data_IF_966171233432
#
_entry.id   IF_966171233432
#
_cell.length_a   1.000
_cell.length_b   1.000
_cell.length_c   1.000
_cell.angle_alpha   90.00
_cell.angle_beta   90.00
_cell.angle_gamma   90.00
#
_symmetry.space_group_name_H-M   'P 1'
#
loop_
_entity.id
_entity.type
_entity.pdbx_description
1 polymer ?
#
# COMPACT_ATOMS: atom_id res chain seq x y z
N UNK A 1 72.30 -69.70 9.36
CA UNK A 1 71.12 -69.49 8.57
C UNK A 1 69.49 -69.59 9.24
N UNK A 2 70.25 -70.55 10.40
CA UNK A 2 68.97 -70.85 11.43
C UNK A 2 67.92 -69.89 12.20
N UNK A 3 69.10 -68.66 12.75
CA UNK A 3 68.28 -67.45 13.15
C UNK A 3 66.69 -67.35 12.21
N UNK A 4 66.32 -67.20 10.99
CA UNK A 4 65.80 -66.66 10.10
C UNK A 4 64.48 -67.75 9.99
N UNK A 5 64.67 -68.52 10.08
CA UNK A 5 63.55 -69.84 9.79
C UNK A 5 62.69 -69.72 11.45
N UNK A 6 63.45 -69.60 12.26
CA UNK A 6 62.19 -69.44 13.87
C UNK A 6 61.38 -67.80 13.51
N UNK A 7 62.03 -66.84 12.87
CA UNK A 7 61.29 -65.46 12.77
C UNK A 7 60.25 -65.97 11.58
N UNK A 8 60.03 -66.87 10.42
CA UNK A 8 58.94 -66.73 10.00
C UNK A 8 57.66 -68.00 10.75
N UNK A 9 58.46 -68.35 11.54
CA UNK A 9 57.43 -69.34 12.43
C UNK A 9 56.59 -68.63 13.69
N UNK A 10 57.43 -67.73 13.91
CA UNK A 10 56.50 -66.94 15.03
C UNK A 10 55.49 -65.74 14.59
N UNK A 11 55.92 -65.65 13.35
CA UNK A 11 55.09 -64.95 12.20
C UNK A 11 53.88 -65.41 11.67
N UNK A 12 53.66 -66.53 11.41
CA UNK A 12 52.81 -67.69 11.32
C UNK A 12 51.88 -68.28 12.40
N UNK A 13 52.56 -68.04 13.67
CA UNK A 13 51.48 -68.21 14.84
C UNK A 13 50.97 -67.18 15.08
N UNK A 14 51.39 -65.81 14.96
CA UNK A 14 50.70 -64.00 15.30
C UNK A 14 49.88 -64.52 14.68
N UNK A 15 49.49 -64.74 13.68
CA UNK A 15 48.10 -64.75 12.24
C UNK A 15 47.18 -65.46 12.55
N UNK A 16 46.87 -66.78 14.01
CA UNK A 16 45.86 -67.53 14.07
C UNK A 16 45.11 -67.03 15.24
N UNK A 17 44.75 -65.71 15.43
CA UNK A 17 43.85 -65.31 16.36
C UNK A 17 42.24 -65.52 16.16
N UNK A 18 41.44 -66.30 16.22
CA UNK A 18 40.26 -66.81 16.08
C UNK A 18 39.27 -65.38 16.27
N UNK A 19 39.09 -65.10 14.91
CA UNK A 19 38.07 -63.92 14.57
C UNK A 19 36.84 -64.35 15.23
N UNK A 20 36.86 -62.46 16.45
CA UNK A 20 35.88 -63.23 17.65
C UNK A 20 34.73 -62.55 17.06
N UNK A 21 33.76 -63.70 16.40
CA UNK A 21 32.54 -63.94 16.11
C UNK A 21 31.38 -63.14 17.26
N UNK A 22 31.58 -61.47 17.37
CA UNK A 22 30.33 -61.11 17.86
C UNK A 22 29.19 -61.57 17.18
N UNK A 23 28.34 -62.05 17.97
CA UNK A 23 26.73 -62.08 17.65
C UNK A 23 26.09 -61.09 16.89
N UNK A 24 25.88 -60.60 15.15
CA UNK A 24 25.01 -59.48 15.16
C UNK A 24 23.86 -59.75 15.97
N UNK A 25 23.74 -58.67 16.42
CA UNK A 25 22.27 -58.22 17.17
C UNK A 25 21.45 -58.43 15.79
N UNK A 26 20.17 -59.32 15.54
CA UNK A 26 19.99 -59.71 15.31
C UNK A 26 18.73 -58.23 15.18
N UNK A 27 18.43 -57.20 14.48
CA UNK A 27 17.44 -56.17 14.83
C UNK A 27 16.29 -56.95 14.72
N UNK A 28 15.52 -57.09 15.64
CA UNK A 28 14.03 -57.23 15.69
C UNK A 28 13.21 -56.42 14.84
N UNK A 29 12.33 -57.00 14.00
CA UNK A 29 11.05 -56.81 13.11
C UNK A 29 10.35 -55.49 14.00
N UNK A 30 10.17 -54.72 13.14
CA UNK A 30 8.77 -53.76 14.05
C UNK A 30 8.04 -53.96 14.12
N UNK A 31 7.13 -54.16 15.63
CA UNK A 31 5.92 -55.14 16.32
C UNK A 31 4.91 -54.42 15.15
N UNK A 32 4.28 -55.31 14.95
CA UNK A 32 3.46 -54.60 13.82
C UNK A 32 1.87 -54.31 14.88
N UNK A 33 2.04 -52.51 15.24
CA UNK A 33 1.34 -52.01 15.97
C UNK A 33 -0.07 -52.96 15.86
N UNK A 34 -1.27 -53.35 16.71
CA UNK A 34 -2.43 -53.97 16.37
C UNK A 34 -3.32 -52.29 16.10
N UNK A 35 -4.29 -52.67 15.26
CA UNK A 35 -5.32 -51.78 14.76
C UNK A 35 -5.71 -50.72 15.64
N UNK A 36 -6.34 -51.31 17.37
CA UNK A 36 -6.87 -50.31 18.27
C UNK A 36 -5.29 -49.63 18.65
N UNK A 37 -4.13 -50.51 19.17
CA UNK A 37 -3.01 -49.45 19.49
C UNK A 37 -2.87 -48.27 18.64
N UNK A 38 -2.76 -48.47 17.32
CA UNK A 38 -2.83 -47.35 15.81
C UNK A 38 -3.80 -46.08 16.60
N UNK A 39 -5.16 -46.53 16.46
CA UNK A 39 -6.25 -45.83 16.45
C UNK A 39 -5.70 -44.77 18.07
N UNK A 40 -5.26 -46.07 19.05
CA UNK A 40 -5.00 -44.89 20.30
C UNK A 40 -3.89 -43.81 20.19
N UNK A 41 -2.55 -43.92 19.94
CA UNK A 41 -1.39 -43.78 19.33
C UNK A 41 -2.18 -42.26 18.05
N UNK A 42 -2.71 -42.17 17.23
CA UNK A 42 -3.57 -41.33 16.67
C UNK A 42 -4.06 -40.25 17.27
N UNK A 43 -4.90 -40.51 18.44
CA UNK A 43 -5.62 -39.90 19.33
C UNK A 43 -4.86 -39.14 20.68
N UNK A 44 -3.97 -39.89 21.24
CA UNK A 44 -2.90 -39.31 21.72
C UNK A 44 -1.99 -38.27 21.02
N UNK A 45 -1.79 -38.49 19.85
CA UNK A 45 -0.83 -37.59 19.28
C UNK A 45 -1.57 -36.48 18.62
N UNK A 46 -3.22 -36.27 18.27
CA UNK A 46 -3.74 -35.44 18.25
C UNK A 46 -3.94 -34.69 20.01
N UNK A 47 -4.09 -35.02 20.33
CA UNK A 47 -4.22 -34.52 21.86
C UNK A 47 -3.07 -33.54 22.69
N UNK A 48 -1.70 -34.54 21.75
CA UNK A 48 -0.36 -33.61 22.20
C UNK A 48 -0.64 -32.63 21.28
N UNK A 49 -0.84 -32.53 19.94
CA UNK A 49 -1.08 -31.09 19.08
C UNK A 49 -1.93 -30.50 19.93
N UNK A 50 -2.79 -30.45 20.19
CA UNK A 50 -3.84 -30.09 20.61
C UNK A 50 -3.08 -28.71 21.92
N UNK A 51 -2.53 -29.97 22.44
CA UNK A 51 -1.93 -29.33 23.84
C UNK A 51 -0.73 -28.20 23.80
N UNK A 52 0.05 -28.77 22.73
CA UNK A 52 0.90 -27.88 21.98
C UNK A 52 0.49 -26.53 21.53
N UNK A 53 -0.17 -26.44 20.99
CA UNK A 53 -1.53 -25.27 20.36
C UNK A 53 -1.81 -24.27 21.39
N UNK A 54 -2.26 -24.82 22.71
CA UNK A 54 -2.78 -24.20 23.65
C UNK A 54 -2.00 -23.42 24.31
N UNK A 55 -0.75 -24.47 24.64
CA UNK A 55 0.56 -23.68 25.18
C UNK A 55 1.34 -22.33 24.37
N UNK A 56 1.36 -22.38 22.85
CA UNK A 56 1.73 -21.88 22.02
C UNK A 56 0.83 -20.58 22.14
N UNK A 57 -0.36 -20.75 22.49
CA UNK A 57 -1.37 -19.60 22.44
C UNK A 57 -1.06 -18.54 23.81
N UNK A 58 -0.80 -19.36 24.68
CA UNK A 58 -0.01 -18.25 25.76
C UNK A 58 0.86 -18.01 25.79
N UNK A 59 2.38 -18.25 25.25
CA UNK A 59 3.19 -17.40 24.85
C UNK A 59 3.33 -15.89 24.40
N UNK A 60 4.08 -15.07 24.77
CA UNK A 60 4.74 -14.06 23.97
C UNK A 60 4.28 -14.04 22.81
N UNK A 61 4.99 -14.97 22.11
CA UNK A 61 5.15 -14.99 20.90
C UNK A 61 3.94 -14.80 19.60
N UNK A 62 2.94 -15.46 20.46
CA UNK A 62 1.49 -15.31 20.07
C UNK A 62 0.78 -13.90 20.33
N UNK A 63 1.32 -13.07 20.62
CA UNK A 63 0.48 -11.57 21.24
C UNK A 63 1.36 -10.98 20.59
N UNK A 64 0.40 -9.50 19.64
CA UNK A 64 1.07 -8.62 19.03
C UNK A 64 2.14 -7.50 20.05
N UNK A 65 3.59 -7.93 19.75
CA UNK A 65 4.79 -7.01 19.88
C UNK A 65 4.25 -5.17 19.59
N UNK A 66 4.59 -5.49 18.35
CA UNK A 66 4.53 -3.66 17.91
C UNK A 66 3.56 -4.07 16.38
N UNK A 67 2.96 -3.05 16.07
CA UNK A 67 2.06 -2.51 15.25
C UNK A 67 3.07 -1.32 14.83
N UNK A 68 3.30 -1.28 12.98
CA UNK A 68 3.88 -0.61 12.17
C UNK A 68 3.29 -0.05 11.07
N UNK A 69 2.69 1.01 11.02
CA UNK A 69 2.33 2.00 10.01
C UNK A 69 2.98 2.74 8.76
N UNK A 70 2.65 2.68 8.00
CA UNK A 70 3.66 2.94 6.67
C UNK A 70 2.64 3.65 5.55
N UNK A 71 3.25 4.81 4.73
CA UNK A 71 2.71 5.25 3.97
C UNK A 71 1.64 6.17 4.15
N UNK A 72 1.37 6.80 5.67
CA UNK A 72 0.75 7.69 6.27
C UNK A 72 1.44 9.16 6.03
N UNK A 73 1.04 9.87 5.27
CA UNK A 73 1.34 11.31 4.52
C UNK A 73 0.67 12.49 5.51
N UNK A 74 -1.16 12.26 5.10
CA UNK A 74 -2.08 13.43 5.39
C UNK A 74 -2.06 12.76 6.70
N UNK A 75 -2.02 12.26 7.09
CA UNK A 75 -2.31 11.74 8.79
C UNK A 75 -1.20 11.23 9.30
N UNK A 76 -0.52 11.06 11.06
CA UNK A 76 -0.20 10.76 11.42
C UNK A 76 -0.05 9.21 11.15
N UNK A 77 0.71 8.12 11.68
CA UNK A 77 0.87 6.52 11.63
C UNK A 77 0.30 6.42 12.75
N UNK A 78 0.10 7.12 14.06
CA UNK A 78 -0.10 6.75 15.36
C UNK A 78 -2.02 7.01 15.01
N UNK A 79 -2.03 7.84 14.56
CA UNK A 79 -3.47 8.30 13.81
C UNK A 79 -3.89 7.00 13.58
N UNK A 80 -4.13 5.80 12.50
CA UNK A 80 -4.00 4.81 11.85
C UNK A 80 -4.12 4.11 12.63
N UNK A 81 -2.79 3.47 13.41
CA UNK A 81 -2.52 2.54 14.57
C UNK A 81 -3.69 2.58 15.41
N UNK A 82 -4.46 3.80 15.96
CA UNK A 82 -5.76 4.16 16.56
C UNK A 82 -6.77 3.75 16.39
N UNK A 83 -6.97 4.43 15.31
CA UNK A 83 -8.27 3.44 13.54
C UNK A 83 -7.99 2.17 13.56
N UNK A 84 -7.12 2.15 13.68
CA UNK A 84 -6.34 -0.07 13.43
C UNK A 84 -7.23 -0.65 14.53
N UNK A 85 -7.32 -0.36 15.66
CA UNK A 85 -7.98 -1.04 16.98
C UNK A 85 -7.15 -2.14 17.46
N UNK A 86 -5.71 -2.01 16.87
CA UNK A 86 -4.88 -2.83 16.99
C UNK A 86 -3.69 -2.39 18.28
N UNK A 87 -3.64 -3.22 19.78
CA UNK A 87 -3.24 -2.79 20.55
C UNK A 87 -1.45 -4.22 20.50
N UNK A 88 -0.67 -3.16 21.48
CA UNK A 88 0.30 -4.44 22.06
C UNK A 88 0.22 -5.09 23.13
N UNK A 89 -0.32 -6.66 23.13
CA UNK A 89 -0.45 -7.27 23.94
C UNK A 89 -1.80 -8.42 23.37
N UNK A 90 -2.27 -7.63 22.51
CA UNK A 90 -4.26 -8.55 21.70
C UNK A 90 -3.43 -9.38 21.04
N UNK A 91 -4.14 -10.76 20.91
CA UNK A 91 -3.37 -12.27 20.12
C UNK A 91 -3.30 -11.88 18.71
N UNK A 92 -2.27 -12.33 17.89
CA UNK A 92 -1.96 -12.33 16.90
C UNK A 92 -2.55 -12.84 16.27
N UNK A 93 -3.74 -14.00 16.40
CA UNK A 93 -4.87 -14.73 15.88
C UNK A 93 -6.09 -14.60 16.04
N UNK A 94 -6.24 -13.30 16.80
CA UNK A 94 -7.41 -12.95 17.62
C UNK A 94 -8.55 -11.82 16.33
N UNK A 95 -7.45 -11.40 15.31
CA UNK A 95 -8.22 -10.61 14.60
C UNK A 95 -8.54 -10.99 12.86
N UNK A 96 -9.11 -10.55 12.28
CA UNK A 96 -8.87 -10.86 10.95
C UNK A 96 -8.48 -9.78 10.27
N UNK A 97 -7.50 -9.98 9.41
CA UNK A 97 -7.24 -8.78 8.46
C UNK A 97 -7.89 -7.82 7.53
N UNK A 98 -8.79 -8.51 6.79
CA UNK A 98 -9.83 -7.93 6.29
C UNK A 98 -10.66 -7.10 7.12
N UNK A 99 -11.21 -7.26 8.41
CA UNK A 99 -11.93 -6.37 9.20
C UNK A 99 -11.16 -5.09 8.92
N UNK A 100 -9.83 -5.49 9.40
CA UNK A 100 -9.54 -3.91 9.78
C UNK A 100 -9.20 -3.30 8.46
N UNK A 101 -8.80 -3.81 7.31
CA UNK A 101 -8.79 -3.44 6.07
C UNK A 101 -10.13 -2.25 6.02
N UNK A 102 -11.20 -2.84 6.30
CA UNK A 102 -12.14 -2.35 5.77
C UNK A 102 -12.68 -1.21 6.72
N UNK A 103 -12.05 -1.44 8.19
CA UNK A 103 -11.82 -0.56 8.80
C UNK A 103 -11.63 1.12 8.40
N UNK A 104 -10.22 1.03 8.50
CA UNK A 104 -9.49 2.08 7.69
C UNK A 104 -10.03 2.00 6.71
N UNK A 105 -10.44 1.52 5.48
CA UNK A 105 -10.57 1.78 4.06
C UNK A 105 -12.10 2.80 4.53
N UNK A 106 -12.69 2.97 5.84
CA UNK A 106 -13.51 4.18 5.89
C UNK A 106 -13.32 5.45 6.11
N UNK A 107 -11.86 5.52 6.40
CA UNK A 107 -11.14 6.87 6.64
C UNK A 107 -11.57 7.36 5.06
N UNK A 108 -11.77 8.84 5.52
CA UNK A 108 -11.49 9.43 4.12
C UNK A 108 -10.68 9.87 3.41
N UNK A 109 -9.39 10.02 4.52
CA UNK A 109 -7.88 9.75 3.54
C UNK A 109 -7.42 8.31 2.89
N UNK A 110 -8.12 7.11 3.34
CA UNK A 110 -7.57 5.77 2.66
C UNK A 110 -8.52 5.51 1.74
N UNK A 111 -7.32 5.35 0.58
CA UNK A 111 -7.37 4.56 -0.48
C UNK A 111 -7.41 3.18 -0.51
N UNK A 112 -6.86 2.74 0.31
CA UNK A 112 -6.04 1.09 0.19
C UNK A 112 -5.55 1.19 1.83
N UNK A 113 -6.24 -0.10 1.99
CA UNK A 113 -5.50 -0.26 2.95
C UNK A 113 -5.10 -1.60 3.44
N UNK A 114 -3.76 -2.17 3.85
CA UNK A 114 -2.88 -3.67 3.42
C UNK A 114 -3.03 -4.16 4.98
N UNK A 115 -3.35 -4.89 5.65
CA UNK A 115 -2.74 -5.26 6.63
C UNK A 115 -2.01 -7.08 6.88
N UNK A 116 -0.78 -7.19 7.32
CA UNK A 116 0.11 -8.08 7.50
C UNK A 116 0.95 -8.70 8.43
N UNK A 117 0.59 -9.90 9.16
CA UNK A 117 1.36 -10.07 10.15
C UNK A 117 2.90 -10.66 9.61
N UNK A 118 4.22 -10.28 10.71
CA UNK A 118 5.48 -10.52 10.33
C UNK A 118 5.80 -11.10 11.43
N UNK A 119 6.20 -12.06 11.21
CA UNK A 119 6.67 -13.27 12.10
C UNK A 119 7.95 -12.33 12.91
N UNK A 120 8.17 -13.08 14.07
CA UNK A 120 7.09 -13.41 15.34
C UNK A 120 6.27 -13.38 15.38
N UNK A 121 6.01 -11.73 15.64
CA UNK A 121 5.00 -11.34 16.56
C UNK A 121 4.68 -9.45 16.16
N UNK A 122 5.00 -9.22 15.10
CA UNK A 122 4.59 -8.17 14.36
C UNK A 122 3.59 -7.64 13.82
N UNK A 123 2.89 -6.96 13.54
CA UNK A 123 1.81 -6.13 12.51
C UNK A 123 2.33 -5.06 11.32
N UNK A 124 2.25 -5.47 10.16
CA UNK A 124 2.61 -4.11 9.59
C UNK A 124 1.09 -3.99 8.90
N UNK A 125 0.72 -2.30 8.97
CA UNK A 125 -0.34 -1.56 7.99
C UNK A 125 0.30 -1.27 7.17
N UNK A 126 -0.33 -1.21 5.83
CA UNK A 126 0.37 -0.10 4.77
C UNK A 126 -0.69 0.34 4.22
N UNK A 127 -0.41 1.58 4.40
CA UNK A 127 -1.58 2.99 3.80
C UNK A 127 -1.79 3.72 2.87
N UNK A 128 -2.11 3.42 1.98
CA UNK A 128 -2.11 4.07 0.75
C UNK A 128 -3.17 5.42 0.88
N UNK A 129 -2.78 6.59 0.71
CA UNK A 129 -3.61 7.59 1.07
C UNK A 129 -4.37 8.47 -0.33
N UNK A 130 -5.23 8.76 -0.31
CA UNK A 130 -5.48 9.39 -1.77
C UNK A 130 -4.69 10.74 -1.81
N UNK A 131 -4.64 11.05 -2.93
CA UNK A 131 -3.79 12.21 -3.32
C UNK A 131 -4.28 13.42 -3.33
N UNK A 132 -4.10 14.69 -2.67
CA UNK A 132 -4.54 15.69 -2.95
C UNK A 132 -4.02 16.32 -4.59
N UNK A 133 -5.49 17.01 -5.04
CA UNK A 133 -5.58 17.50 -6.19
C UNK A 133 -5.26 19.27 -6.49
N UNK A 134 -6.27 19.97 -5.64
CA UNK A 134 -6.09 21.00 -5.26
C UNK A 134 -6.64 21.34 -3.89
N UNK A 135 -6.65 22.49 -3.90
CA UNK A 135 -7.34 22.91 -2.38
C UNK A 135 -8.31 24.39 -2.66
N UNK A 136 -9.21 24.17 -1.45
CA UNK A 136 -10.18 25.41 -1.24
C UNK A 136 -10.11 26.06 0.03
N UNK A 137 -10.85 27.16 -0.08
CA UNK A 137 -10.73 28.16 0.89
C UNK A 137 -12.30 27.76 1.88
N UNK A 138 -12.47 27.78 3.36
CA UNK A 138 -13.36 27.71 3.69
C UNK A 138 -13.74 29.36 4.26
N UNK A 139 -15.11 29.35 4.65
CA UNK A 139 -15.68 30.59 4.83
C UNK A 139 -14.71 31.69 5.87
N UNK A 140 -14.03 30.61 6.69
CA UNK A 140 -12.74 31.36 7.16
C UNK A 140 -11.19 31.76 7.07
N UNK A 141 -11.67 31.71 5.27
CA UNK A 141 -10.45 31.59 4.71
C UNK A 141 -9.17 30.44 5.12
N UNK A 142 -9.50 29.72 5.71
CA UNK A 142 -8.44 28.65 5.90
C UNK A 142 -8.39 27.31 4.76
N UNK A 143 -7.06 27.06 4.79
CA UNK A 143 -7.13 26.09 3.61
C UNK A 143 -7.56 24.78 4.06
N UNK A 144 -8.12 24.23 3.07
CA UNK A 144 -8.31 22.76 2.84
C UNK A 144 -7.88 21.91 1.58
N UNK A 145 -7.26 20.85 1.82
CA UNK A 145 -7.15 20.17 0.45
C UNK A 145 -8.06 19.64 -0.07
N UNK A 146 -8.65 19.35 -1.21
CA UNK A 146 -9.08 18.90 -2.05
C UNK A 146 -8.63 17.57 -2.53
N UNK A 147 -9.17 15.86 -1.20
CA UNK A 147 -8.53 14.82 -2.39
C UNK A 147 -8.90 13.95 -3.38
N UNK A 148 -8.36 13.43 -4.47
CA UNK A 148 -8.71 12.45 -5.46
C UNK A 148 -10.53 11.87 -5.32
N UNK A 149 -10.48 11.37 -4.56
CA UNK A 149 -12.41 11.28 -3.89
C UNK A 149 -12.98 11.71 -3.50
N UNK A 150 -12.39 13.56 -3.77
CA UNK A 150 -14.01 14.39 -3.56
C UNK A 150 -13.57 15.03 -2.30
N UNK A 151 -12.77 13.94 -1.08
CA UNK A 151 -13.39 14.86 0.24
C UNK A 151 -12.65 15.87 0.97
N UNK A 152 -13.09 16.93 1.82
CA UNK A 152 -11.74 17.67 1.82
C UNK A 152 -11.27 17.48 2.99
N UNK A 153 -10.40 17.63 3.31
CA UNK A 153 -9.25 17.43 4.39
C UNK A 153 -8.50 18.67 4.94
N UNK A 154 -8.95 19.34 6.52
CA UNK A 154 -8.24 20.72 6.73
C UNK A 154 -6.61 20.37 6.87
N UNK A 155 -5.66 21.84 6.55
CA UNK A 155 -4.49 21.52 6.81
C UNK A 155 -3.79 22.85 7.50
N UNK A 156 -2.44 22.52 7.67
CA UNK A 156 -1.93 23.76 8.60
C UNK A 156 -0.38 24.09 7.49
N UNK A 157 -0.70 23.90 6.76
CA UNK A 157 -0.02 24.34 5.27
C UNK A 157 0.01 25.96 4.97
N UNK A 158 0.54 26.65 4.68
CA UNK A 158 0.18 27.59 4.32
C UNK A 158 0.09 27.98 2.40
N UNK A 159 -0.55 29.08 1.95
CA UNK A 159 -1.21 28.81 0.64
C UNK A 159 0.46 28.62 -0.18
N UNK A 160 1.23 29.45 -0.18
CA UNK A 160 3.06 29.42 -0.57
C UNK A 160 3.59 27.94 -0.77
N UNK A 161 3.03 27.37 0.23
CA UNK A 161 3.84 26.12 0.43
C UNK A 161 3.13 24.58 -0.34
N UNK A 162 1.68 25.32 -1.62
CA UNK A 162 0.96 24.46 -1.96
C UNK A 162 1.22 24.75 -3.86
N UNK A 163 1.64 23.57 -3.97
CA UNK A 163 1.53 23.62 -5.64
C UNK A 163 0.35 22.50 -5.99
N UNK A 164 -0.31 23.29 -5.63
CA UNK A 164 -1.98 23.01 -7.13
C UNK A 164 -3.03 23.63 -6.80
N UNK A 165 -3.66 23.42 -7.80
CA UNK A 165 -4.83 24.79 -8.05
C UNK A 165 -5.68 24.96 -7.00
N UNK A 166 -6.75 26.16 -6.72
CA UNK A 166 -7.22 26.34 -5.98
C UNK A 166 -8.91 26.51 -6.94
N UNK A 167 -9.27 25.70 -6.23
CA UNK A 167 -10.84 25.69 -6.68
C UNK A 167 -12.11 26.62 -5.74
N UNK A 168 -12.21 27.62 -6.96
CA UNK A 168 -13.22 28.03 -6.78
C UNK A 168 -14.47 28.16 -7.49
N UNK A 169 -15.53 29.22 -6.40
CA UNK A 169 -16.91 28.98 -6.93
C UNK A 169 -17.91 27.58 -7.51
N UNK A 170 -17.53 26.52 -6.69
CA UNK A 170 -17.79 25.00 -7.08
C UNK A 170 -19.06 24.87 -6.01
N UNK A 171 -20.13 25.62 -5.58
CA UNK A 171 -20.97 25.47 -4.69
C UNK A 171 -22.04 24.29 -5.02
N UNK A 172 -22.15 23.56 -6.23
CA UNK A 172 -22.87 22.09 -6.61
C UNK A 172 -21.67 21.17 -6.29
N UNK A 173 -21.71 20.02 -5.32
CA UNK A 173 -20.90 19.17 -5.10
C UNK A 173 -20.64 18.11 -6.13
N UNK A 174 -21.41 17.63 -7.20
CA UNK A 174 -21.53 17.13 -8.22
C UNK A 174 -20.89 17.64 -9.21
N UNK A 175 -20.76 18.48 -9.30
CA UNK A 175 -19.74 19.36 -10.39
C UNK A 175 -18.21 19.62 -9.93
N UNK A 176 -18.45 19.40 -8.20
CA UNK A 176 -17.08 19.48 -8.11
C UNK A 176 -16.47 18.58 -7.94
N UNK A 177 -17.17 17.29 -8.32
CA UNK A 177 -16.37 15.80 -7.49
C UNK A 177 -15.92 15.41 -9.00
N UNK A 178 -16.99 16.12 -10.21
CA UNK A 178 -16.59 15.67 -11.45
C UNK A 178 -15.22 16.01 -11.79
N UNK A 179 -14.68 17.45 -11.58
CA UNK A 179 -13.76 18.74 -11.90
C UNK A 179 -12.51 17.91 -10.90
N UNK A 180 -13.18 17.23 -9.83
CA UNK A 180 -11.58 16.98 -9.27
C UNK A 180 -11.64 15.74 -9.60
N UNK A 181 -12.27 14.69 -10.18
CA UNK A 181 -12.27 13.47 -10.89
C UNK A 181 -11.26 13.59 -12.26
N UNK A 182 -11.65 14.71 -12.87
CA UNK A 182 -10.54 14.72 -14.14
C UNK A 182 -9.06 15.21 -13.64
N UNK A 183 -9.22 16.78 -12.84
CA UNK A 183 -7.95 16.90 -12.34
C UNK A 183 -6.87 15.51 -12.05
N UNK A 184 -7.47 14.78 -11.16
CA UNK A 184 -7.08 13.15 -10.33
C UNK A 184 -6.31 12.56 -11.84
N UNK A 185 -6.49 12.44 -13.36
CA UNK A 185 -6.02 12.08 -14.22
C UNK A 185 -5.03 12.52 -14.85
N UNK A 186 -4.96 13.77 -14.34
CA UNK A 186 -3.88 14.63 -14.63
C UNK A 186 -2.00 14.18 -14.28
N UNK A 187 -1.23 14.16 -14.86
CA UNK A 187 0.18 14.07 -13.90
C UNK A 187 0.46 15.54 -13.37
N UNK A 188 1.46 15.69 -12.62
CA UNK A 188 1.87 16.55 -11.51
C UNK A 188 2.00 17.39 -12.43
N UNK A 189 3.37 17.43 -13.43
CA UNK A 189 3.61 18.28 -14.13
C UNK A 189 2.28 19.28 -15.12
N UNK A 190 1.67 18.34 -15.60
CA UNK A 190 0.24 19.15 -15.94
C UNK A 190 -1.27 20.09 -15.28
N UNK A 191 -1.15 19.47 -13.90
CA UNK A 191 -1.76 19.38 -12.59
C UNK A 191 -1.18 21.25 -11.92
N UNK A 192 0.41 21.12 -11.55
CA UNK A 192 0.92 22.30 -11.39
C UNK A 192 1.21 23.53 -12.45
N UNK A 193 0.25 23.07 -13.59
CA UNK A 193 0.43 24.42 -14.81
C UNK A 193 -1.13 25.17 -14.54
N UNK A 194 -1.77 24.89 -13.75
CA UNK A 194 -3.50 25.65 -13.05
C UNK A 194 -2.95 26.12 -11.99
N UNK A 195 -3.31 27.40 -11.77
CA UNK A 195 -3.40 27.83 -10.57
C UNK A 195 -4.97 27.81 -9.61
N UNK A 196 -5.87 28.53 -10.48
CA UNK A 196 -7.05 28.38 -10.08
C UNK A 196 -7.75 27.52 -11.30
N UNK A 197 -8.68 27.26 -10.92
CA UNK A 197 -9.87 26.39 -11.61
C UNK A 197 -11.35 26.70 -11.05
N UNK A 198 -12.56 27.27 -11.88
CA UNK A 198 -13.26 27.85 -11.56
C UNK A 198 -14.96 26.67 -12.46
N UNK A 199 -16.05 26.65 -12.23
CA UNK A 199 -17.03 26.44 -12.78
C UNK A 199 -17.60 28.03 -14.12
N UNK A 200 -17.46 27.09 -15.21
CA UNK A 200 -17.79 28.12 -16.56
C UNK A 200 -19.73 28.45 -16.43
N UNK A 201 -20.05 29.38 -15.96
CA UNK A 201 -21.80 29.64 -15.73
C UNK A 201 -22.33 29.95 -16.77
N UNK A 202 -21.44 31.03 -18.04
CA UNK A 202 -22.29 31.35 -18.75
C UNK A 202 -22.67 30.67 -19.34
N UNK A 203 -22.67 29.30 -19.59
CA UNK A 203 -23.21 28.50 -20.53
C UNK A 203 -24.16 27.82 -19.51
N UNK A 204 -25.50 27.90 -20.60
CA UNK A 204 -26.70 27.02 -19.93
C UNK A 204 -26.68 25.32 -20.06
N UNK A 205 -26.00 24.94 -20.92
CA UNK A 205 -25.57 23.69 -21.14
C UNK A 205 -24.77 22.67 -20.62
N UNK A 206 -24.40 22.04 -20.22
CA UNK A 206 -22.80 21.36 -20.52
C UNK A 206 -22.04 21.58 -18.68
N UNK A 207 -20.94 21.47 -18.98
CA UNK A 207 -20.16 21.65 -17.21
C UNK A 207 -19.13 21.60 -17.94
N UNK A 208 -18.68 23.37 -17.88
CA UNK A 208 -17.41 23.79 -18.65
C UNK A 208 -16.66 24.43 -17.00
N UNK A 209 -15.20 24.22 -17.44
CA UNK A 209 -14.60 25.20 -16.48
C UNK A 209 -13.79 26.13 -16.89
N UNK A 210 -13.27 27.10 -15.83
CA UNK A 210 -12.41 28.43 -16.37
C UNK A 210 -11.43 27.63 -15.75
N UNK A 211 -10.03 27.62 -16.46
CA UNK A 211 -8.75 26.98 -15.50
C UNK A 211 -8.00 28.74 -16.36
N UNK A 212 -7.38 28.89 -15.14
CA UNK A 212 -6.25 30.00 -14.86
C UNK A 212 -5.00 29.61 -14.74
N UNK A 213 -3.58 29.85 -16.06
CA UNK A 213 -3.21 28.88 -15.86
C UNK A 213 -1.32 29.89 -15.01
N UNK A 214 -0.62 28.89 -15.11
CA UNK A 214 0.51 30.19 -13.97
C UNK A 214 1.47 30.40 -15.14
N UNK A 215 1.50 30.59 -16.20
CA UNK A 215 1.77 31.28 -17.33
C UNK A 215 1.16 32.47 -17.72
N UNK A 216 0.17 32.37 -16.76
CA UNK A 216 -0.85 33.90 -17.26
C UNK A 216 -2.22 33.57 -18.57
N UNK A 217 -2.16 32.46 -19.06
CA UNK A 217 -2.98 31.98 -19.80
C UNK A 217 -4.60 32.10 -19.20
N UNK A 218 -5.33 31.50 -20.21
CA UNK A 218 -6.40 31.59 -19.78
C UNK A 218 -7.43 30.61 -20.38
N UNK A 219 -7.74 29.33 -20.10
CA UNK A 219 -8.19 28.00 -20.59
C UNK A 219 -9.93 27.89 -20.70
N UNK A 220 -10.77 27.54 -21.13
CA UNK A 220 -12.05 27.07 -21.47
C UNK A 220 -12.09 25.73 -21.81
N UNK A 221 -13.02 24.82 -20.78
CA UNK A 221 -12.43 23.70 -20.98
C UNK A 221 -14.03 22.72 -20.68
N UNK A 222 -14.67 22.00 -21.44
CA UNK A 222 -15.06 20.94 -21.15
C UNK A 222 -15.14 19.85 -20.07
N UNK A 223 -15.67 19.96 -18.69
CA UNK A 223 -14.73 19.43 -17.48
C UNK A 223 -15.09 17.93 -18.04
N UNK A 224 -16.18 17.33 -18.41
CA UNK A 224 -15.94 15.96 -18.85
C UNK A 224 -14.75 15.36 -19.80
N UNK A 225 -14.30 16.00 -20.56
CA UNK A 225 -12.91 15.90 -20.90
C UNK A 225 -11.70 16.71 -20.77
N UNK A 226 -11.51 17.50 -19.43
CA UNK A 226 -10.22 17.89 -19.32
C UNK A 226 -9.46 17.30 -19.37
N UNK A 227 -9.11 16.25 -18.60
CA UNK A 227 -7.73 15.34 -18.30
C UNK A 227 -7.60 15.72 -19.66
N UNK A 228 -8.23 14.69 -20.82
CA UNK A 228 -7.77 14.30 -22.30
C UNK A 228 -7.29 15.86 -22.72
N UNK A 229 -7.99 16.88 -23.06
CA UNK A 229 -7.78 17.92 -23.77
C UNK A 229 -6.52 18.39 -23.01
N UNK A 230 -6.63 18.80 -22.12
CA UNK A 230 -5.60 19.99 -21.22
C UNK A 230 -4.06 19.17 -21.77
N UNK A 231 -4.09 17.41 -22.07
CA UNK A 231 -3.00 17.35 -22.60
C UNK A 231 -1.90 17.70 -23.72
N UNK A 232 -2.85 18.62 -24.66
CA UNK A 232 -2.34 19.34 -25.37
C UNK A 232 -2.09 20.63 -25.50
N UNK A 233 -2.52 21.62 -24.13
CA UNK A 233 -2.14 22.25 -24.08
C UNK A 233 -0.48 23.06 -24.60
N UNK A 234 0.30 22.24 -23.15
CA UNK A 234 1.81 22.76 -24.11
C UNK A 234 2.33 22.50 -25.09
N UNK A 235 1.48 22.09 -26.01
CA UNK A 235 1.58 21.88 -27.63
C UNK A 235 1.42 22.94 -28.01
N UNK A 236 0.06 23.29 -27.92
CA UNK A 236 -0.54 24.58 -28.12
C UNK A 236 0.28 26.13 -27.61
N UNK A 237 0.84 26.04 -26.38
CA UNK A 237 1.21 27.15 -26.10
C UNK A 237 2.73 27.32 -26.90
N UNK A 238 3.27 26.33 -26.53
CA UNK A 238 4.96 26.57 -27.86
C UNK A 238 4.88 27.05 -29.56
N UNK A 239 3.52 26.43 -29.91
CA UNK A 239 3.05 26.69 -31.13
C UNK A 239 2.86 28.39 -31.62
N UNK A 240 1.90 29.30 -30.59
CA UNK A 240 1.95 30.28 -30.13
C UNK A 240 2.68 31.55 -29.65
N UNK A 241 3.63 30.45 -29.07
CA UNK A 241 5.09 31.55 -28.78
C UNK A 241 5.92 31.53 -29.77
N UNK A 242 5.80 30.30 -30.47
CA UNK A 242 6.64 30.60 -31.91
C UNK A 242 6.15 31.56 -32.70
N UNK A 243 4.92 31.77 -33.27
CA UNK A 243 4.44 33.09 -33.46
C UNK A 243 4.45 34.21 -33.18
N UNK A 244 4.93 34.45 -31.92
CA UNK A 244 5.46 35.59 -31.36
C UNK A 244 4.17 35.89 -30.14
N UNK A 245 3.33 35.07 -29.89
CA UNK A 245 2.09 35.73 -28.99
C UNK A 245 2.55 35.27 -27.70
N UNK A 246 2.54 36.22 -26.79
CA UNK A 246 2.71 35.90 -25.29
C UNK A 246 1.69 35.57 -24.72
N UNK A 247 0.56 35.76 -24.65
CA UNK A 247 -0.53 35.43 -23.77
C UNK A 247 -1.96 35.61 -24.52
N UNK A 248 -2.93 34.83 -24.11
CA UNK A 248 -4.35 34.63 -24.63
C UNK A 248 -4.98 33.66 -24.02
N UNK A 249 -6.37 33.36 -24.85
CA UNK A 249 -7.31 32.64 -24.04
C UNK A 249 -7.33 31.49 -25.13
N UNK A 250 -7.14 29.95 -24.74
CA UNK A 250 -7.47 28.96 -24.90
C UNK A 250 -8.92 28.40 -24.83
N UNK A 251 -9.83 28.16 -25.94
CA UNK A 251 -11.00 27.32 -25.84
C UNK A 251 -10.97 26.09 -26.15
N UNK A 252 -10.99 25.43 -25.34
CA UNK A 252 -11.15 23.88 -25.44
C UNK A 252 -12.57 23.26 -25.12
N UNK A 253 -13.10 24.28 -24.67
CA UNK A 253 -14.78 23.49 -24.85
C UNK A 253 -15.23 22.33 -25.98
N UNK A 254 -15.49 22.92 -27.30
CA UNK A 254 -15.88 22.16 -28.47
C UNK A 254 -14.54 21.45 -29.18
N UNK A 255 -13.78 22.76 -29.57
CA UNK A 255 -12.29 22.28 -30.49
C UNK A 255 -11.60 23.12 -29.81
N UNK A 256 -10.72 23.06 -30.25
CA UNK A 256 -9.38 23.39 -29.79
C UNK A 256 -8.71 25.06 -30.71
N UNK A 257 -9.15 26.39 -29.71
CA UNK A 257 -8.86 27.23 -30.33
C UNK A 257 -8.54 28.06 -29.65
N UNK A 258 -7.78 29.23 -30.40
CA UNK A 258 -6.69 30.40 -29.50
C UNK A 258 -6.90 31.59 -29.77
N UNK A 259 -7.37 32.18 -29.01
CA UNK A 259 -7.91 33.90 -29.26
C UNK A 259 -6.02 34.95 -28.12
N UNK A 260 -5.93 35.56 -28.97
CA UNK A 260 -5.13 36.53 -28.16
C UNK A 260 -5.68 37.54 -27.91
N UNK A 261 -5.39 38.18 -26.29
CA UNK A 261 -5.61 39.24 -26.08
C UNK A 261 -5.64 40.62 -26.31
#
# INVERSE_FOLDING_TARGET
>A
MEKIIEFSKLQEAANDTPSSNKPKKKKRPPKKMNKHTKKFAIIMSILAVCLLALLYLQLPISHIDNVTVKGATLKSAEYYEQQSDLHAGDSLWGYKNRVIEKRLSQEKTVKKAVVSRVWPSDIHVKITEYKPVAYVRDSTNRIEYVLENGAILPTSKKVTEIDMPIMTGFSNEKKRQNAVKQLSQLDDELLHTISEISPNNEKKYGEYAKLYMTDGNIVYIDVKNLAYKLQYYPAMVQREKKGGTKKGVYNMEVANSFNKY
#
